data_IF_333248065872
#
_entry.id   IF_333248065872
#
_cell.length_a   1.000
_cell.length_b   1.000
_cell.length_c   1.000
_cell.angle_alpha   90.00
_cell.angle_beta   90.00
_cell.angle_gamma   90.00
#
_symmetry.space_group_name_H-M   'P 1'
#
loop_
_entity.id
_entity.type
_entity.pdbx_description
1 polymer ?
#
# COMPACT_ATOMS: atom_id res chain seq x y z
N UNK A 1 59.28 8.13 71.86
CA UNK A 1 60.17 8.21 71.98
C UNK A 1 60.98 7.43 70.39
N UNK A 2 61.42 8.34 69.66
CA UNK A 2 62.92 8.52 69.02
C UNK A 2 63.51 6.96 68.01
N UNK A 3 63.02 6.69 66.87
CA UNK A 3 63.72 7.85 65.72
C UNK A 3 65.15 6.47 65.24
N UNK A 4 64.41 6.47 64.12
CA UNK A 4 66.13 5.41 63.36
C UNK A 4 65.60 6.55 61.91
N UNK A 5 66.93 6.75 61.87
CA UNK A 5 67.32 7.75 61.15
C UNK A 5 68.26 6.66 59.65
N UNK A 6 67.93 7.33 58.43
CA UNK A 6 68.42 6.45 57.31
C UNK A 6 68.46 7.49 55.97
N UNK A 7 69.68 8.62 55.85
CA UNK A 7 69.95 9.04 54.27
C UNK A 7 70.93 7.99 53.62
N UNK A 8 71.15 8.16 52.57
CA UNK A 8 70.01 8.67 51.16
C UNK A 8 70.29 7.70 50.20
N UNK A 9 69.77 7.78 48.65
CA UNK A 9 70.46 7.13 47.97
C UNK A 9 69.30 7.81 46.53
N UNK A 10 70.25 8.52 45.95
CA UNK A 10 69.81 9.09 44.83
C UNK A 10 69.30 8.37 43.58
N UNK A 11 68.22 8.73 42.89
CA UNK A 11 67.32 8.17 42.23
C UNK A 11 66.52 9.04 41.66
N UNK A 12 67.23 9.45 40.26
CA UNK A 12 66.99 10.19 38.57
C UNK A 12 65.56 10.76 38.83
N UNK A 13 65.31 12.02 38.55
CA UNK A 13 63.45 11.56 38.04
C UNK A 13 63.56 11.97 36.77
N UNK A 14 63.23 10.49 36.21
CA UNK A 14 62.74 10.49 34.51
C UNK A 14 61.56 10.87 34.78
N UNK A 15 61.13 11.79 34.20
CA UNK A 15 60.25 12.64 33.51
C UNK A 15 59.14 11.32 32.93
N UNK A 16 57.80 11.65 33.21
CA UNK A 16 57.16 10.38 32.32
C UNK A 16 57.00 11.10 31.17
N UNK A 17 57.61 10.07 30.13
CA UNK A 17 57.61 10.34 28.67
C UNK A 17 56.00 10.36 28.12
N UNK A 18 55.21 11.71 27.70
CA UNK A 18 54.03 11.61 27.31
C UNK A 18 54.07 9.95 26.32
N UNK A 19 53.02 10.01 26.23
CA UNK A 19 53.05 8.67 24.95
C UNK A 19 53.29 9.36 23.99
N UNK A 20 54.12 9.29 23.06
CA UNK A 20 54.23 10.01 21.40
C UNK A 20 52.55 9.63 21.10
N UNK A 21 51.78 10.70 20.74
CA UNK A 21 50.63 10.05 19.90
C UNK A 21 50.48 9.47 18.64
N UNK A 22 50.57 8.29 18.75
CA UNK A 22 50.93 7.31 17.20
C UNK A 22 49.81 8.19 16.22
N UNK A 23 50.69 8.42 15.01
CA UNK A 23 50.20 9.04 13.71
C UNK A 23 48.41 8.75 13.24
N UNK A 24 48.46 7.49 13.78
CA UNK A 24 46.66 6.78 14.10
C UNK A 24 45.79 7.88 14.94
N UNK A 25 46.31 8.06 16.14
CA UNK A 25 45.97 8.67 16.78
C UNK A 25 45.55 10.30 17.09
N UNK A 26 46.90 10.94 15.94
CA UNK A 26 46.52 12.28 15.70
C UNK A 26 45.80 12.52 14.34
N UNK A 27 45.71 11.40 13.15
CA UNK A 27 44.84 11.68 12.28
C UNK A 27 43.13 11.43 13.27
N UNK A 28 42.67 10.61 14.05
CA UNK A 28 41.52 10.27 14.87
C UNK A 28 41.32 11.66 15.76
N UNK A 29 41.94 12.28 15.97
CA UNK A 29 41.88 13.49 16.42
C UNK A 29 41.60 14.85 15.58
N UNK A 30 42.24 14.66 14.83
CA UNK A 30 42.16 15.64 13.50
C UNK A 30 40.66 15.41 13.03
N UNK A 31 40.38 14.04 12.67
CA UNK A 31 38.85 13.94 12.20
C UNK A 31 37.52 13.65 13.04
N UNK A 32 37.90 14.05 14.42
CA UNK A 32 36.64 14.28 15.52
C UNK A 32 36.28 15.82 15.72
N UNK A 33 37.84 16.62 15.30
CA UNK A 33 37.41 17.90 15.17
C UNK A 33 36.54 18.55 13.77
N UNK A 34 36.91 18.05 12.44
CA UNK A 34 36.46 18.36 11.48
C UNK A 34 34.99 17.74 11.56
N UNK A 35 34.43 16.55 12.03
CA UNK A 35 33.36 16.26 12.52
C UNK A 35 32.20 16.98 13.30
N UNK A 36 32.57 17.37 14.17
CA UNK A 36 32.35 18.29 15.45
C UNK A 36 32.52 19.62 15.02
N UNK A 37 33.03 20.31 13.75
CA UNK A 37 33.44 21.50 13.60
C UNK A 37 32.17 21.05 12.23
N UNK A 38 31.89 20.42 11.41
CA UNK A 38 30.45 20.06 10.56
C UNK A 38 28.94 20.13 11.24
N UNK A 39 28.88 19.27 12.76
CA UNK A 39 28.16 19.27 13.95
C UNK A 39 27.65 20.36 13.86
N UNK A 40 28.71 21.24 14.70
CA UNK A 40 28.18 22.92 14.63
C UNK A 40 27.43 24.31 13.76
N UNK A 41 27.92 23.80 12.74
CA UNK A 41 27.46 23.99 11.23
C UNK A 41 26.24 24.01 11.07
N UNK A 42 26.10 22.37 10.99
CA UNK A 42 24.64 22.03 11.11
C UNK A 42 23.69 22.76 12.08
N UNK A 43 24.11 22.41 12.90
CA UNK A 43 23.32 22.45 14.13
C UNK A 43 22.38 23.72 14.70
N UNK A 44 23.77 24.96 14.34
CA UNK A 44 23.39 26.39 14.04
C UNK A 44 22.74 26.95 12.63
N UNK A 45 22.71 26.06 11.28
CA UNK A 45 21.43 26.07 10.25
C UNK A 45 20.16 25.75 10.60
N UNK A 46 20.15 24.88 11.47
CA UNK A 46 19.04 24.06 11.63
C UNK A 46 18.12 25.06 12.53
N UNK A 47 18.69 24.94 13.68
CA UNK A 47 18.22 26.04 14.65
C UNK A 47 17.43 27.72 14.34
N UNK A 48 18.43 28.13 12.74
CA UNK A 48 17.83 29.06 12.06
C UNK A 48 16.53 28.11 11.05
N UNK A 49 16.93 27.35 10.78
CA UNK A 49 15.56 27.01 10.10
C UNK A 49 14.16 26.35 10.25
N UNK A 50 14.41 25.79 11.73
CA UNK A 50 12.85 25.53 12.64
C UNK A 50 12.74 26.65 13.16
N UNK A 51 13.04 27.66 13.59
CA UNK A 51 12.55 29.20 13.39
C UNK A 51 11.45 29.67 12.29
N UNK A 52 11.68 29.67 11.27
CA UNK A 52 11.55 29.90 10.28
C UNK A 52 10.34 28.51 9.47
N UNK A 53 9.46 27.93 9.84
CA UNK A 53 9.18 26.42 9.17
C UNK A 53 7.88 27.23 9.09
N UNK A 54 7.45 27.17 7.67
CA UNK A 54 6.19 27.53 7.79
C UNK A 54 5.08 26.00 6.77
N UNK A 55 4.07 25.93 7.46
CA UNK A 55 3.05 24.45 6.72
C UNK A 55 3.31 24.53 5.26
N UNK A 56 4.12 23.63 4.86
CA UNK A 56 4.74 23.32 3.39
C UNK A 56 2.56 22.93 2.60
N UNK A 57 2.71 23.16 1.85
CA UNK A 57 1.62 23.01 0.92
C UNK A 57 1.37 21.53 0.51
N UNK A 58 0.67 21.15 0.14
CA UNK A 58 0.03 19.37 -0.60
C UNK A 58 1.02 19.11 -1.18
N UNK A 59 1.86 17.99 -1.45
CA UNK A 59 3.00 17.64 -2.29
C UNK A 59 2.19 17.02 -3.59
N UNK A 60 2.62 17.58 -5.00
CA UNK A 60 1.60 16.98 -6.12
C UNK A 60 3.01 16.62 -7.23
N UNK A 61 3.45 15.24 -6.91
CA UNK A 61 4.37 15.04 -7.73
C UNK A 61 3.71 14.47 -9.17
N UNK A 62 2.67 14.41 -9.41
CA UNK A 62 2.20 13.76 -11.16
C UNK A 62 2.31 15.61 -11.66
N UNK A 63 1.76 14.87 -12.68
CA UNK A 63 1.77 15.96 -14.13
C UNK A 63 0.53 16.74 -14.25
N UNK A 64 -0.68 16.00 -13.45
CA UNK A 64 -2.06 16.70 -12.97
C UNK A 64 -1.98 16.82 -11.69
N UNK A 65 -2.34 17.74 -11.50
CA UNK A 65 -3.08 18.42 -10.22
C UNK A 65 -3.80 17.36 -9.29
N UNK A 66 -3.91 17.05 -8.06
CA UNK A 66 -4.76 16.13 -7.65
C UNK A 66 -5.92 17.08 -6.44
N UNK A 67 -7.16 16.46 -5.99
CA UNK A 67 -7.96 17.12 -5.31
C UNK A 67 -6.97 17.33 -3.49
N UNK A 68 -7.22 18.91 -3.60
CA UNK A 68 -6.31 18.79 -1.78
C UNK A 68 -7.60 18.70 -0.79
N UNK A 69 -8.43 18.94 -1.34
CA UNK A 69 -9.60 19.11 -0.02
C UNK A 69 -10.60 18.36 -0.38
N UNK A 70 -11.02 17.16 0.94
CA UNK A 70 -12.26 16.56 0.65
C UNK A 70 -13.71 17.17 1.16
N UNK A 71 -15.05 17.04 0.30
CA UNK A 71 -16.20 17.29 0.67
C UNK A 71 -16.55 16.95 2.19
N UNK A 72 -17.15 17.69 3.40
CA UNK A 72 -17.94 17.02 4.32
C UNK A 72 -19.01 15.98 4.05
N UNK A 73 -18.99 15.03 4.39
CA UNK A 73 -19.91 14.10 3.54
C UNK A 73 -19.90 12.65 4.42
N UNK A 74 -20.94 11.98 4.70
CA UNK A 74 -20.92 10.39 4.98
C UNK A 74 -21.94 9.41 4.13
N UNK A 75 -21.74 8.51 3.78
CA UNK A 75 -22.31 7.52 3.11
C UNK A 75 -22.99 6.55 3.68
N UNK A 76 -24.10 5.54 3.53
CA UNK A 76 -24.32 4.03 3.88
C UNK A 76 -22.90 3.32 3.16
N UNK A 77 -22.93 1.81 4.52
CA UNK A 77 -22.58 0.98 3.56
C UNK A 77 -23.06 -0.23 2.84
N UNK A 78 -22.47 -0.40 1.31
CA UNK A 78 -21.46 -0.40 0.67
C UNK A 78 -21.46 0.88 -0.07
N UNK A 79 -20.48 1.67 0.06
CA UNK A 79 -20.21 3.28 -0.41
C UNK A 79 -20.50 2.56 -2.14
N UNK A 80 -21.51 3.64 -2.49
CA UNK A 80 -21.79 3.79 -3.82
C UNK A 80 -20.93 4.77 -3.79
N UNK A 81 -20.23 5.05 -5.65
CA UNK A 81 -18.89 5.80 -5.83
C UNK A 81 -19.63 7.25 -6.50
N UNK A 82 -20.94 6.54 -7.25
CA UNK A 82 -21.88 7.72 -7.49
C UNK A 82 -22.56 9.12 -7.09
N UNK A 83 -22.18 8.39 -5.51
CA UNK A 83 -22.85 9.29 -4.43
C UNK A 83 -22.03 10.32 -3.61
N UNK A 84 -20.75 10.29 -4.49
CA UNK A 84 -19.46 10.90 -3.87
C UNK A 84 -20.01 12.67 -4.56
N UNK A 85 -19.53 13.85 -3.47
CA UNK A 85 -19.59 15.06 -4.20
C UNK A 85 -18.39 15.33 -4.54
N UNK A 86 -17.44 14.57 -4.68
CA UNK A 86 -16.21 15.14 -5.48
C UNK A 86 -15.79 13.57 -5.92
N UNK A 87 -16.16 13.28 -7.01
CA UNK A 87 -15.93 12.11 -7.89
C UNK A 87 -14.59 11.64 -7.88
N UNK A 88 -14.01 10.55 -7.61
CA UNK A 88 -12.59 9.65 -7.67
C UNK A 88 -12.01 10.00 -8.60
N UNK A 89 -10.89 10.41 -9.29
CA UNK A 89 -10.17 10.20 -10.36
C UNK A 89 -9.47 8.42 -10.55
N UNK A 90 -10.31 8.06 -11.69
CA UNK A 90 -9.38 6.48 -11.94
C UNK A 90 -9.26 6.91 -13.17
N UNK A 91 -9.09 7.68 -13.94
CA UNK A 91 -8.84 7.02 -15.47
C UNK A 91 -7.31 7.78 -15.88
N UNK A 92 -7.13 8.39 -15.37
CA UNK A 92 -5.22 8.30 -15.30
C UNK A 92 -5.04 8.75 -17.11
N UNK A 93 -5.39 9.96 -17.36
CA UNK A 93 -5.44 10.30 -18.84
C UNK A 93 -3.92 10.61 -19.42
N UNK A 94 -3.43 11.06 -18.27
CA UNK A 94 -1.85 10.98 -18.87
C UNK A 94 -1.03 9.93 -18.98
N UNK A 95 -1.53 8.44 -18.73
CA UNK A 95 -1.04 7.12 -18.80
C UNK A 95 -1.28 6.52 -19.74
N UNK A 96 -0.34 6.26 -21.26
CA UNK A 96 -0.66 5.98 -22.40
C UNK A 96 0.15 4.27 -22.36
N UNK A 97 -1.28 3.19 -22.87
CA UNK A 97 -1.14 2.08 -22.62
C UNK A 97 0.13 1.60 -23.77
N UNK A 98 0.74 0.66 -23.53
CA UNK A 98 1.90 0.23 -24.16
C UNK A 98 1.79 -1.95 -24.57
N UNK A 99 0.51 -2.19 -24.23
CA UNK A 99 0.07 -3.75 -24.47
C UNK A 99 0.91 -4.54 -23.33
N UNK A 100 1.44 -3.55 -22.14
CA UNK A 100 1.82 -4.80 -20.76
C UNK A 100 0.68 -5.90 -20.32
N UNK A 101 0.02 -6.19 -20.81
CA UNK A 101 -1.18 -7.15 -20.93
C UNK A 101 -1.52 -7.75 -21.84
N UNK A 102 -1.41 -7.35 -22.81
CA UNK A 102 -2.37 -7.89 -23.96
C UNK A 102 -2.49 -9.37 -24.11
N UNK A 103 -3.86 -9.42 -24.48
CA UNK A 103 -4.47 -10.63 -24.55
C UNK A 103 -4.36 -11.77 -23.50
N UNK A 104 -4.11 -11.06 -22.00
CA UNK A 104 -4.20 -11.83 -20.48
C UNK A 104 -5.82 -11.50 -20.34
N UNK A 105 -6.55 -12.17 -19.63
CA UNK A 105 -7.29 -12.38 -18.55
C UNK A 105 -7.36 -11.90 -17.18
N UNK A 106 -8.27 -11.13 -16.76
CA UNK A 106 -8.12 -10.52 -15.19
C UNK A 106 -9.44 -10.65 -14.17
N UNK A 107 -9.17 -10.87 -13.23
CA UNK A 107 -10.49 -10.70 -11.90
C UNK A 107 -10.26 -10.04 -11.66
N UNK A 108 -10.79 -8.91 -11.06
CA UNK A 108 -10.53 -7.58 -10.30
C UNK A 108 -12.12 -7.74 -8.95
N UNK A 109 -11.73 -8.22 -8.26
CA UNK A 109 -12.71 -7.86 -6.60
C UNK A 109 -12.78 -6.77 -5.99
N UNK A 110 -14.17 -6.09 -5.63
CA UNK A 110 -14.70 -4.82 -5.14
C UNK A 110 -13.69 -4.07 -6.86
N UNK A 111 -14.30 -3.85 -7.38
CA UNK A 111 -13.70 -3.04 -8.75
C UNK A 111 -14.57 -2.44 -9.12
N UNK A 112 -16.20 -2.25 -9.01
CA UNK A 112 -17.28 -1.25 -9.13
C UNK A 112 -16.96 0.07 -9.10
N UNK A 113 -15.98 0.61 -7.90
CA UNK A 113 -15.39 1.54 -7.35
C UNK A 113 -14.19 1.32 -7.09
N UNK A 114 -13.44 2.83 -6.48
CA UNK A 114 -12.17 3.46 -5.88
C UNK A 114 -11.02 2.52 -6.66
N UNK A 115 -9.69 2.44 -5.91
CA UNK A 115 -9.01 1.69 -6.33
C UNK A 115 -8.91 0.47 -7.37
N UNK A 116 -9.91 -0.58 -7.31
CA UNK A 116 -10.63 -1.27 -8.24
C UNK A 116 -11.03 -0.76 -9.87
N UNK A 117 -11.65 -0.07 -9.41
CA UNK A 117 -12.30 0.62 -10.78
C UNK A 117 -11.04 1.12 -11.69
N UNK A 118 -10.05 1.61 -10.68
CA UNK A 118 -8.83 2.18 -11.39
C UNK A 118 -8.22 1.01 -12.26
N UNK A 119 -7.73 0.15 -11.28
CA UNK A 119 -7.38 -1.04 -11.98
C UNK A 119 -8.04 -1.90 -13.15
N UNK A 120 -9.12 -2.06 -12.99
CA UNK A 120 -9.80 -2.29 -14.40
C UNK A 120 -10.46 -1.75 -15.54
N UNK A 121 -9.85 -0.71 -15.54
CA UNK A 121 -9.55 0.59 -16.71
C UNK A 121 -8.34 0.19 -16.87
N UNK A 122 -7.21 0.21 -15.93
CA UNK A 122 -5.72 0.73 -16.78
C UNK A 122 -5.11 -0.83 -17.17
N UNK A 123 -5.86 -1.90 -16.77
CA UNK A 123 -5.90 -3.09 -17.09
C UNK A 123 -6.00 -3.47 -18.47
N UNK A 124 -7.57 -2.74 -18.78
CA UNK A 124 -8.37 -2.89 -20.50
C UNK A 124 -7.08 -2.17 -21.40
N UNK A 125 -6.65 -0.63 -20.81
CA UNK A 125 -5.64 0.24 -21.36
C UNK A 125 -4.39 -0.73 -21.88
N UNK A 126 -4.19 -1.42 -21.14
CA UNK A 126 -3.06 -2.34 -21.45
C UNK A 126 -3.20 -3.59 -21.84
N UNK A 127 -4.69 -3.85 -22.71
CA UNK A 127 -4.95 -4.99 -23.42
C UNK A 127 -5.45 -6.04 -22.90
N UNK A 128 -5.42 -6.53 -21.48
CA UNK A 128 -6.61 -7.19 -20.82
C UNK A 128 -7.79 -7.33 -20.82
N UNK A 129 -8.80 -8.50 -20.85
CA UNK A 129 -10.10 -8.45 -20.58
C UNK A 129 -10.40 -8.72 -18.87
N UNK A 130 -11.23 -7.68 -18.52
CA UNK A 130 -12.05 -8.06 -17.22
C UNK A 130 -12.66 -8.48 -16.91
N UNK A 131 -12.75 -9.23 -15.72
CA UNK A 131 -13.62 -9.44 -15.00
C UNK A 131 -14.25 -8.39 -13.71
N UNK A 132 -14.76 -7.99 -13.28
CA UNK A 132 -15.56 -6.88 -12.27
C UNK A 132 -16.27 -7.13 -11.37
N UNK A 133 -15.74 -7.76 -10.02
CA UNK A 133 -16.56 -8.43 -9.02
C UNK A 133 -16.80 -7.43 -8.24
N UNK A 134 -17.91 -7.29 -7.58
CA UNK A 134 -18.55 -6.43 -6.34
C UNK A 134 -19.84 -7.29 -5.87
N UNK A 135 -20.23 -6.37 -5.03
CA UNK A 135 -21.30 -7.16 -3.87
C UNK A 135 -22.79 -6.73 -4.89
N UNK A 136 -22.87 -4.96 -4.31
CA UNK A 136 -24.26 -4.90 -4.85
C UNK A 136 -24.77 -3.24 -5.66
N UNK A 137 -23.05 -2.89 -6.12
CA UNK A 137 -23.34 -1.33 -6.57
C UNK A 137 -23.54 -1.82 -8.00
N UNK A 138 -24.57 -2.28 -8.46
CA UNK A 138 -24.69 -2.51 -10.05
C UNK A 138 -24.44 -1.15 -10.87
N UNK A 139 -25.09 -0.05 -10.52
CA UNK A 139 -24.84 1.12 -11.45
C UNK A 139 -23.21 1.82 -11.49
N UNK A 140 -22.63 1.13 -10.76
CA UNK A 140 -20.96 1.92 -10.62
C UNK A 140 -20.41 0.54 -11.35
N UNK A 141 -20.73 -0.93 -11.02
CA UNK A 141 -20.14 -1.64 -12.02
C UNK A 141 -20.37 -1.38 -13.21
N UNK A 142 -22.08 -0.90 -13.66
CA UNK A 142 -21.69 -0.60 -15.21
C UNK A 142 -20.95 0.55 -15.50
N UNK A 143 -20.60 1.33 -14.44
CA UNK A 143 -19.36 2.99 -14.95
C UNK A 143 -18.03 2.12 -15.26
N UNK A 144 -17.73 0.99 -14.80
CA UNK A 144 -16.41 0.34 -14.64
C UNK A 144 -16.66 -0.16 -15.97
N UNK A 145 -17.58 -0.84 -16.37
CA UNK A 145 -17.79 -1.97 -17.26
C UNK A 145 -17.45 -1.20 -18.83
N UNK A 146 -18.28 0.04 -18.91
CA UNK A 146 -18.66 1.24 -19.83
C UNK A 146 -16.63 1.41 -19.81
N UNK A 147 -15.93 1.89 -18.99
CA UNK A 147 -14.87 2.32 -19.46
C UNK A 147 -13.95 1.28 -19.56
N UNK A 148 -13.98 -0.04 -19.05
CA UNK A 148 -13.23 -1.22 -19.93
C UNK A 148 -13.72 -1.64 -21.17
N UNK A 149 -14.83 -1.56 -21.99
CA UNK A 149 -15.09 -1.40 -23.05
C UNK A 149 -14.58 -0.42 -23.81
N UNK A 150 -14.37 1.18 -23.70
CA UNK A 150 -14.04 2.15 -24.23
C UNK A 150 -12.52 1.97 -24.51
N UNK A 151 -11.84 1.02 -23.73
CA UNK A 151 -10.48 0.58 -23.81
C UNK A 151 -10.32 -0.11 -25.44
N UNK A 152 -11.48 -0.83 -25.27
CA UNK A 152 -11.56 -2.25 -26.53
C UNK A 152 -11.10 -3.09 -26.37
N UNK A 153 -12.05 -3.41 -24.81
CA UNK A 153 -11.42 -4.66 -24.08
C UNK A 153 -12.70 -5.39 -23.79
N UNK A 154 -13.11 -6.64 -23.52
CA UNK A 154 -13.76 -7.27 -23.02
C UNK A 154 -14.14 -7.17 -21.21
N UNK A 155 -15.73 -6.90 -21.19
CA UNK A 155 -15.85 -6.45 -19.49
C UNK A 155 -16.93 -7.74 -18.99
N UNK A 156 -16.68 -8.39 -18.02
CA UNK A 156 -17.76 -9.41 -17.51
C UNK A 156 -18.08 -8.43 -16.00
N UNK A 157 -19.16 -8.44 -16.10
CA UNK A 157 -19.75 -7.53 -14.52
C UNK A 157 -20.32 -9.03 -13.75
N UNK A 158 -19.52 -9.24 -12.32
CA UNK A 158 -20.46 -10.34 -11.51
C UNK A 158 -20.50 -9.56 -10.01
N UNK A 159 -21.98 -9.93 -9.92
CA UNK A 159 -22.49 -9.53 -8.32
C UNK A 159 -22.33 -10.47 -7.46
N UNK A 160 -21.59 -10.65 -5.89
CA UNK A 160 -21.97 -11.67 -4.70
C UNK A 160 -20.88 -11.60 -4.25
N UNK A 161 -21.25 -12.46 -2.69
CA UNK A 161 -20.05 -12.18 -1.87
C UNK A 161 -18.90 -12.75 -1.55
N UNK A 162 -17.73 -12.34 -1.84
CA UNK A 162 -16.65 -12.85 -1.75
C UNK A 162 -16.04 -13.93 -0.59
N UNK A 163 -16.98 -13.77 0.78
CA UNK A 163 -17.05 -14.64 1.49
C UNK A 163 -18.06 -15.89 1.42
N UNK A 164 -18.38 -16.05 0.16
CA UNK A 164 -18.95 -17.53 0.03
C UNK A 164 -18.00 -18.19 -1.19
N UNK A 165 -17.42 -19.17 -0.72
CA UNK A 165 -16.55 -19.96 -1.19
C UNK A 165 -17.11 -20.46 -2.93
N UNK A 166 -18.32 -20.46 -2.99
CA UNK A 166 -19.48 -21.14 -4.27
C UNK A 166 -19.23 -19.69 -4.83
N UNK A 167 -19.65 -18.58 -4.50
CA UNK A 167 -19.51 -17.55 -5.39
C UNK A 167 -18.15 -17.39 -6.66
N UNK A 168 -16.95 -17.29 -5.23
CA UNK A 168 -15.73 -17.53 -6.06
C UNK A 168 -15.79 -18.10 -6.82
N UNK A 169 -15.73 -19.58 -7.09
CA UNK A 169 -15.87 -20.79 -7.65
C UNK A 169 -16.65 -20.71 -9.70
N UNK A 170 -18.07 -19.81 -8.75
CA UNK A 170 -18.67 -19.46 -10.14
C UNK A 170 -18.59 -18.30 -11.01
N UNK A 171 -17.90 -17.59 -10.15
CA UNK A 171 -17.03 -16.10 -10.41
C UNK A 171 -15.82 -16.37 -11.20
N UNK A 172 -15.08 -17.15 -10.78
CA UNK A 172 -13.86 -17.55 -11.84
C UNK A 172 -14.10 -18.53 -12.91
N UNK A 173 -15.03 -19.58 -12.63
CA UNK A 173 -15.77 -20.92 -13.90
C UNK A 173 -16.29 -19.46 -15.05
N UNK A 174 -16.88 -18.41 -14.53
CA UNK A 174 -17.52 -17.94 -15.66
C UNK A 174 -16.52 -16.91 -16.20
N UNK A 175 -15.68 -16.65 -15.65
CA UNK A 175 -14.61 -15.36 -15.87
C UNK A 175 -13.86 -16.32 -17.43
N UNK A 176 -13.42 -17.50 -16.96
CA UNK A 176 -12.82 -18.87 -17.57
C UNK A 176 -13.44 -19.11 -19.01
N UNK A 177 -14.72 -19.00 -19.09
CA UNK A 177 -15.73 -19.58 -19.74
C UNK A 177 -16.06 -18.31 -20.93
N UNK A 178 -16.12 -17.25 -20.54
CA UNK A 178 -16.05 -16.19 -21.18
C UNK A 178 -15.01 -15.41 -21.65
N UNK A 179 -13.65 -15.58 -21.10
CA UNK A 179 -12.29 -15.04 -21.51
C UNK A 179 -11.52 -16.18 -22.52
N UNK A 180 -11.99 -17.41 -21.98
CA UNK A 180 -10.67 -18.60 -22.70
C UNK A 180 -9.90 -18.93 -21.02
N UNK A 181 -9.56 -17.98 -20.43
CA UNK A 181 -9.44 -17.82 -19.53
C UNK A 181 -8.77 -17.33 -18.22
N UNK A 182 -7.76 -17.73 -17.36
CA UNK A 182 -7.25 -16.51 -16.24
C UNK A 182 -5.95 -16.66 -16.09
N UNK A 183 -5.38 -14.80 -16.48
CA UNK A 183 -3.58 -15.03 -16.20
C UNK A 183 -3.52 -14.11 -14.67
N UNK A 184 -4.26 -13.11 -14.40
CA UNK A 184 -4.66 -12.05 -13.01
C UNK A 184 -5.40 -11.89 -12.48
N UNK A 185 -5.16 -12.80 -11.19
CA UNK A 185 -5.96 -12.41 -9.59
C UNK A 185 -5.74 -10.90 -9.39
N UNK A 186 -6.86 -10.15 -9.12
CA UNK A 186 -6.53 -8.72 -7.99
C UNK A 186 -7.28 -8.84 -6.70
N UNK A 187 -7.16 -9.16 -5.76
CA UNK A 187 -8.22 -9.69 -4.68
C UNK A 187 -7.77 -8.47 -3.78
N UNK A 188 -8.94 -7.10 -4.29
CA UNK A 188 -8.92 -5.89 -3.73
C UNK A 188 -10.05 -5.71 -2.80
N UNK A 189 -11.50 -6.62 -2.78
CA UNK A 189 -12.73 -6.24 -1.80
C UNK A 189 -12.09 -6.67 -0.42
N UNK A 190 -13.00 -5.28 -0.22
CA UNK A 190 -12.48 -5.02 1.65
C UNK A 190 -13.57 -4.83 2.32
N UNK A 191 -13.92 -4.79 3.54
CA UNK A 191 -15.08 -4.15 4.78
C UNK A 191 -13.93 -3.46 5.67
N UNK A 192 -14.69 -2.34 5.99
CA UNK A 192 -13.88 -1.78 7.22
C UNK A 192 -14.88 -0.92 7.46
N UNK A 193 -14.68 -0.76 8.96
CA UNK A 193 -15.94 -0.09 9.94
C UNK A 193 -14.65 0.20 11.34
N UNK A 194 -15.12 1.28 11.54
CA UNK A 194 -14.01 2.02 12.47
C UNK A 194 -14.88 1.63 14.19
N UNK A 195 -13.65 1.11 14.62
CA UNK A 195 -14.22 0.91 16.28
C UNK A 195 -12.66 1.84 17.14
N UNK A 196 -13.39 2.17 18.18
CA UNK A 196 -12.01 3.42 19.36
C UNK A 196 -11.46 2.60 20.20
N UNK A 197 -12.73 1.48 20.45
CA UNK A 197 -12.43 0.52 22.01
C UNK A 197 -12.31 -0.85 21.38
N UNK A 198 -11.33 -1.63 22.17
CA UNK A 198 -11.47 -3.05 21.66
C UNK A 198 -12.80 -4.11 22.38
N UNK A 199 -13.47 -3.12 23.41
CA UNK A 199 -14.06 -3.91 23.92
C UNK A 199 -15.97 -3.48 23.86
N UNK A 200 -15.54 -2.18 22.58
CA UNK A 200 -16.81 -2.12 21.74
C UNK A 200 -17.01 -3.12 20.43
N UNK A 201 -15.42 -3.96 20.18
CA UNK A 201 -15.62 -4.60 18.84
C UNK A 201 -16.25 -6.38 19.02
N UNK A 202 -17.94 -5.99 18.02
CA UNK A 202 -18.56 -7.20 18.50
C UNK A 202 -17.94 -8.50 17.88
N UNK A 203 -18.34 -9.77 18.00
CA UNK A 203 -17.54 -10.96 17.18
C UNK A 203 -18.51 -10.53 16.04
N UNK A 204 -19.49 -10.29 15.69
CA UNK A 204 -20.11 -9.91 14.05
C UNK A 204 -19.66 -8.94 13.21
N UNK A 205 -18.93 -7.95 14.23
CA UNK A 205 -18.27 -6.94 13.80
C UNK A 205 -16.66 -7.45 12.76
N UNK A 206 -15.97 -8.30 13.80
CA UNK A 206 -14.76 -9.02 13.88
C UNK A 206 -14.91 -9.92 12.80
N UNK A 207 -15.85 -10.63 12.88
CA UNK A 207 -16.15 -11.72 11.68
C UNK A 207 -16.51 -11.08 10.54
N UNK A 208 -17.52 -10.34 10.39
CA UNK A 208 -17.69 -9.73 8.98
C UNK A 208 -16.29 -9.23 8.14
N UNK A 209 -15.42 -8.14 9.04
CA UNK A 209 -13.89 -7.63 8.73
C UNK A 209 -13.03 -9.23 8.25
N UNK A 210 -13.16 -10.27 8.86
CA UNK A 210 -12.07 -11.09 8.74
C UNK A 210 -12.58 -11.95 7.57
N UNK A 211 -13.88 -12.31 7.38
CA UNK A 211 -14.24 -13.24 5.89
C UNK A 211 -14.36 -12.64 5.01
N UNK A 212 -14.60 -11.26 5.10
CA UNK A 212 -14.20 -9.94 3.51
C UNK A 212 -13.13 -10.09 3.38
N UNK A 213 -11.80 -9.44 4.45
CA UNK A 213 -10.86 -8.84 3.93
C UNK A 213 -9.74 -9.84 3.73
N UNK A 214 -9.51 -11.56 4.87
CA UNK A 214 -8.83 -12.33 4.21
C UNK A 214 -9.22 -13.94 3.90
N UNK A 215 -10.75 -14.21 4.44
CA UNK A 215 -11.31 -15.03 4.10
C UNK A 215 -11.44 -15.31 2.34
N UNK A 216 -11.98 -13.89 1.89
CA UNK A 216 -12.29 -14.29 0.53
C UNK A 216 -10.89 -14.28 -0.23
N UNK A 217 -9.87 -13.45 0.47
CA UNK A 217 -8.61 -13.47 -0.66
C UNK A 217 -8.33 -15.38 -0.56
N UNK A 218 -8.17 -15.86 0.70
CA UNK A 218 -8.33 -17.49 0.64
C UNK A 218 -8.94 -18.14 -0.83
N UNK A 219 -10.36 -18.27 -0.43
CA UNK A 219 -11.48 -18.27 -1.49
C UNK A 219 -11.55 -17.86 -3.00
N UNK A 220 -10.42 -16.72 -3.09
CA UNK A 220 -10.76 -16.07 -4.54
C UNK A 220 -9.44 -16.86 -5.29
N UNK A 221 -8.21 -17.02 -4.33
CA UNK A 221 -7.14 -17.70 -4.77
C UNK A 221 -6.96 -19.10 -4.93
N UNK A 222 -7.87 -20.16 -4.27
CA UNK A 222 -8.76 -21.32 -4.23
C UNK A 222 -9.04 -21.49 -5.82
N UNK A 223 -10.17 -20.84 -5.46
CA UNK A 223 -10.86 -20.83 -6.82
C UNK A 223 -10.01 -20.68 -8.21
N UNK A 224 -9.20 -19.91 -8.12
CA UNK A 224 -8.50 -19.27 -9.68
C UNK A 224 -7.53 -19.73 -9.71
N UNK A 225 -6.41 -20.52 -8.83
CA UNK A 225 -5.23 -21.43 -8.82
C UNK A 225 -5.22 -22.64 -9.98
N UNK A 226 -6.31 -23.42 -10.11
CA UNK A 226 -6.37 -24.93 -11.40
C UNK A 226 -6.48 -23.76 -12.96
N UNK A 227 -6.70 -22.48 -12.80
CA UNK A 227 -6.53 -21.63 -14.37
C UNK A 227 -5.44 -20.80 -14.39
N UNK A 228 -4.94 -20.14 -13.38
CA UNK A 228 -3.40 -20.11 -13.40
C UNK A 228 -2.17 -20.55 -13.76
N UNK A 229 -1.56 -20.07 -14.62
CA UNK A 229 -0.65 -21.01 -15.74
C UNK A 229 0.43 -20.07 -15.33
N UNK A 230 1.34 -20.99 -15.71
CA UNK A 230 3.39 -20.17 -15.91
C UNK A 230 2.96 -18.90 -16.61
N UNK A 231 3.60 -17.59 -15.48
CA UNK A 231 3.54 -16.39 -16.15
C UNK A 231 2.15 -15.62 -15.20
N UNK A 232 1.57 -16.31 -14.41
CA UNK A 232 0.16 -15.85 -13.98
C UNK A 232 0.68 -14.76 -12.78
N UNK A 233 -0.18 -14.23 -12.34
CA UNK A 233 0.29 -13.15 -10.95
C UNK A 233 -0.91 -13.05 -10.37
N UNK A 234 -0.54 -13.08 -8.69
CA UNK A 234 -2.11 -12.84 -8.23
C UNK A 234 -1.52 -11.22 -7.21
N UNK A 235 -2.26 -10.42 -6.96
CA UNK A 235 -1.83 -9.09 -6.25
C UNK A 235 -3.35 -8.84 -5.98
N UNK A 236 -2.63 -8.84 -3.99
CA UNK A 236 -3.07 -8.58 -2.89
C UNK A 236 -3.33 -6.94 -2.52
N UNK A 237 -4.46 -6.82 -2.47
CA UNK A 237 -4.55 -5.10 -1.80
C UNK A 237 -4.31 -4.57 -0.34
N UNK A 238 -3.01 -4.63 0.35
CA UNK A 238 -2.94 -4.52 1.56
C UNK A 238 -3.89 -3.27 1.85
N UNK A 239 -2.72 -2.68 3.18
CA UNK A 239 -2.51 -1.47 3.54
C UNK A 239 -1.65 -0.96 4.37
N UNK A 240 -1.09 0.35 4.43
CA UNK A 240 -0.45 0.91 5.32
C UNK A 240 -0.60 0.22 6.66
N UNK A 241 -1.90 -0.10 6.99
CA UNK A 241 -2.41 -0.07 8.04
C UNK A 241 -2.10 -1.27 8.63
N UNK A 242 -1.78 -2.52 7.27
CA UNK A 242 -1.09 -3.52 7.52
C UNK A 242 0.24 -3.66 8.15
N UNK A 243 1.05 -2.52 7.72
CA UNK A 243 2.23 -2.16 7.88
C UNK A 243 3.03 -1.36 9.40
N UNK A 244 2.03 -0.34 9.61
CA UNK A 244 2.08 0.30 10.91
C UNK A 244 0.87 0.51 12.02
N UNK A 245 -0.06 -0.13 11.53
CA UNK A 245 -1.48 -0.43 12.88
C UNK A 245 -2.13 0.53 12.62
N UNK A 246 -3.39 0.63 12.82
CA UNK A 246 -4.43 1.80 13.33
C UNK A 246 -5.13 1.55 14.63
N UNK A 247 -4.75 2.72 15.51
CA UNK A 247 -5.50 2.55 17.07
C UNK A 247 -7.26 2.14 16.58
N UNK A 248 -7.76 2.91 15.71
CA UNK A 248 -9.10 2.96 15.57
C UNK A 248 -9.66 1.95 14.69
N UNK A 249 -9.26 0.91 13.96
CA UNK A 249 -9.29 0.07 12.62
C UNK A 249 -8.15 -1.04 12.81
N UNK A 250 -8.65 -1.68 14.63
CA UNK A 250 -7.79 -3.16 14.86
C UNK A 250 -7.91 -4.15 14.06
N UNK A 251 -8.73 -4.60 14.04
CA UNK A 251 -9.57 -5.45 12.96
C UNK A 251 -9.51 -6.00 11.65
N UNK A 252 -9.48 -4.79 10.78
CA UNK A 252 -9.24 -4.41 9.89
C UNK A 252 -7.51 -3.87 9.66
N UNK A 253 -6.28 -3.78 10.50
CA UNK A 253 -5.42 -3.61 10.28
C UNK A 253 -4.72 -5.31 10.33
N UNK A 254 -5.60 -6.03 11.22
CA UNK A 254 -5.03 -7.20 11.72
C UNK A 254 -5.41 -8.06 10.08
N UNK A 255 -6.44 -8.27 9.49
CA UNK A 255 -6.51 -8.57 8.24
C UNK A 255 -5.65 -8.06 7.33
N UNK A 256 -4.92 -7.09 7.19
CA UNK A 256 -4.02 -6.56 6.15
C UNK A 256 -2.65 -6.90 6.46
N UNK A 257 -2.68 -6.77 7.71
CA UNK A 257 -1.38 -7.65 7.91
C UNK A 257 -1.25 -9.25 7.60
N UNK A 258 -2.41 -9.82 8.02
CA UNK A 258 -2.95 -11.23 7.34
C UNK A 258 -2.32 -10.99 6.05
N UNK A 259 -3.38 -10.02 5.17
CA UNK A 259 -3.15 -10.04 3.41
C UNK A 259 -1.38 -9.92 3.34
N UNK A 260 -0.79 -9.66 4.16
CA UNK A 260 0.89 -9.28 3.88
C UNK A 260 1.71 -10.65 3.76
N UNK A 261 0.99 -11.02 4.75
CA UNK A 261 1.82 -12.64 5.40
C UNK A 261 1.52 -13.47 4.56
N UNK A 262 -0.01 -13.50 4.07
CA UNK A 262 -0.47 -14.91 2.97
C UNK A 262 0.28 -14.07 1.85
N UNK A 263 0.27 -12.73 1.05
CA UNK A 263 0.93 -12.64 0.12
C UNK A 263 2.27 -13.27 0.09
N UNK A 264 3.45 -13.33 0.82
CA UNK A 264 4.37 -14.05 1.21
C UNK A 264 4.89 -15.44 0.86
N UNK A 265 3.60 -16.06 1.98
CA UNK A 265 3.70 -17.73 2.22
C UNK A 265 3.25 -18.17 0.70
N UNK A 266 2.38 -17.57 0.05
CA UNK A 266 1.32 -18.19 -1.22
C UNK A 266 2.59 -17.68 -2.71
N UNK A 267 3.33 -16.52 -2.47
CA UNK A 267 4.29 -16.57 -3.26
C UNK A 267 5.66 -17.75 -3.19
N UNK A 268 5.74 -18.08 -2.02
CA UNK A 268 6.70 -19.33 -2.05
C UNK A 268 5.81 -20.52 -2.47
N UNK A 269 4.71 -20.98 -2.04
CA UNK A 269 4.24 -21.60 -2.86
C UNK A 269 3.94 -22.22 -3.76
N UNK A 270 3.76 -20.66 -5.27
CA UNK A 270 3.75 -21.14 -6.35
C UNK A 270 4.77 -20.81 -7.13
N UNK A 271 5.63 -20.44 -5.95
CA UNK A 271 7.00 -20.22 -7.09
C UNK A 271 7.13 -21.51 -8.16
N UNK A 272 7.29 -22.64 -7.65
CA UNK A 272 7.67 -23.59 -8.46
C UNK A 272 6.53 -23.85 -10.31
N UNK A 273 5.49 -23.44 -9.43
CA UNK A 273 4.57 -23.04 -10.63
C UNK A 273 4.56 -21.99 -11.61
N UNK A 274 5.62 -20.99 -11.31
CA UNK A 274 5.85 -19.74 -12.21
C UNK A 274 4.89 -18.88 -12.04
N UNK A 275 3.81 -18.76 -10.78
CA UNK A 275 2.93 -17.95 -10.18
C UNK A 275 3.56 -16.71 -9.54
N UNK A 276 3.19 -15.75 -9.47
CA UNK A 276 4.04 -14.47 -8.65
C UNK A 276 2.60 -14.09 -7.96
N UNK A 277 2.63 -13.97 -6.39
CA UNK A 277 2.18 -13.15 -5.87
C UNK A 277 2.66 -12.01 -4.97
N UNK A 278 2.09 -10.68 -5.37
CA UNK A 278 2.59 -9.61 -4.78
C UNK A 278 1.38 -8.39 -4.06
N UNK A 279 1.86 -7.65 -3.08
CA UNK A 279 0.83 -7.22 -2.42
C UNK A 279 1.29 -5.38 -3.19
N UNK A 280 0.07 -4.54 -2.98
CA UNK A 280 0.45 -3.11 -3.20
C UNK A 280 -0.33 -2.77 -1.88
N UNK A 281 0.14 -1.68 -0.81
CA UNK A 281 0.15 -1.42 0.29
C UNK A 281 -0.43 0.08 0.18
N UNK A 282 -0.99 0.85 -0.47
CA UNK A 282 -1.81 1.89 -0.07
C UNK A 282 -2.12 2.85 1.07
N UNK A 283 -1.82 3.98 0.68
CA UNK A 283 -2.20 5.04 2.03
C UNK A 283 -3.27 5.31 1.59
N UNK A 284 -3.49 6.86 1.97
CA UNK A 284 -5.10 7.39 1.90
C UNK A 284 -5.27 7.65 0.51
N UNK A 285 -6.36 6.69 0.64
CA UNK A 285 -7.21 6.82 -1.64
C UNK A 285 -8.34 7.43 -0.93
N UNK A 286 -8.89 8.31 -2.22
CA UNK A 286 -10.03 8.73 -2.07
C UNK A 286 -10.61 7.78 -2.91
N UNK A 287 -11.75 6.91 -2.04
CA UNK A 287 -12.66 6.21 -2.31
C UNK A 287 -13.97 6.12 -1.63
N UNK A 288 -15.18 5.06 -1.97
CA UNK A 288 -16.42 5.47 -1.57
C UNK A 288 -16.48 4.79 -0.12
N UNK A 289 -15.19 4.23 0.08
CA UNK A 289 -15.09 3.37 1.42
C UNK A 289 -14.52 3.86 2.77
N UNK A 290 -14.17 5.43 2.76
CA UNK A 290 -14.06 6.60 3.38
C UNK A 290 -14.97 6.99 4.00
N UNK A 291 -16.17 7.77 2.83
CA UNK A 291 -17.19 8.03 3.24
C UNK A 291 -18.14 7.44 4.08
N UNK A 292 -18.20 6.23 3.38
CA UNK A 292 -18.98 5.17 4.40
C UNK A 292 -18.87 4.55 5.37
N UNK A 293 -17.68 4.99 6.21
CA UNK A 293 -16.98 4.88 7.36
C UNK A 293 -16.52 5.31 8.48
N UNK A 294 -16.46 7.02 7.52
CA UNK A 294 -16.01 8.54 8.64
C UNK A 294 -16.90 9.14 8.98
N UNK A 295 -16.86 10.33 9.95
CA UNK A 295 -17.89 11.20 9.97
C UNK A 295 -17.43 12.22 9.03
N UNK A 296 -18.47 13.20 9.12
CA UNK A 296 -18.63 14.09 7.68
C UNK A 296 -16.83 15.28 7.95
N UNK A 297 -17.17 15.16 9.32
CA UNK A 297 -16.14 16.00 9.66
C UNK A 297 -14.49 15.47 9.66
N UNK A 298 -14.05 13.93 9.79
CA UNK A 298 -13.08 13.29 9.43
C UNK A 298 -12.94 12.87 8.17
N UNK A 299 -13.97 13.19 7.19
CA UNK A 299 -13.86 12.76 5.85
C UNK A 299 -13.45 14.63 5.69
N UNK A 300 -13.39 15.18 5.55
CA UNK A 300 -12.71 16.41 5.21
C UNK A 300 -11.54 16.95 5.56
N UNK A 301 -11.10 15.99 6.75
CA UNK A 301 -9.88 16.09 6.67
C UNK A 301 -8.68 14.62 6.29
N UNK A 302 -9.96 14.11 5.60
CA UNK A 302 -9.01 12.94 4.91
C UNK A 302 -7.53 13.07 3.95
N UNK A 303 -6.46 12.61 4.19
CA UNK A 303 -5.41 12.40 3.58
C UNK A 303 -4.38 13.09 3.94
N UNK A 304 -4.79 14.52 4.64
CA UNK A 304 -4.01 15.84 5.66
C UNK A 304 -2.88 15.14 6.34
N UNK A 305 -3.15 14.15 6.83
CA UNK A 305 -2.09 13.74 7.40
C UNK A 305 -0.81 13.32 6.86
N UNK A 306 -1.08 12.51 5.71
CA UNK A 306 0.20 11.97 4.94
C UNK A 306 0.76 12.45 4.68
N UNK A 307 2.14 11.90 4.56
CA UNK A 307 3.58 13.11 3.85
C UNK A 307 3.18 13.88 2.66
N UNK A 308 2.61 13.62 1.77
CA UNK A 308 2.16 14.57 0.66
C UNK A 308 1.20 15.42 1.15
N UNK A 309 0.25 15.62 2.42
CA UNK A 309 -0.61 16.58 2.67
C UNK A 309 -2.19 16.53 2.04
N UNK A 310 -2.20 15.23 1.33
CA UNK A 310 -3.01 15.15 0.61
C UNK A 310 -3.60 13.53 0.16
N UNK A 311 -4.93 13.22 -0.05
CA UNK A 311 -5.14 11.97 -0.59
C UNK A 311 -4.60 11.40 -1.68
N UNK A 312 -4.44 10.20 -1.91
CA UNK A 312 -4.33 9.78 -3.28
C UNK A 312 -5.84 9.54 -4.13
N UNK A 313 -5.48 9.64 -5.21
CA UNK A 313 -6.56 9.37 -5.90
C UNK A 313 -6.31 7.62 -6.46
N UNK A 314 -7.42 7.39 -7.18
CA UNK A 314 -7.23 5.94 -7.71
C UNK A 314 -6.43 5.60 -8.35
N UNK A 315 -6.54 6.48 -9.54
CA UNK A 315 -5.36 6.49 -10.49
C UNK A 315 -3.66 6.89 -10.46
N UNK A 316 -3.32 7.00 -9.03
CA UNK A 316 -2.09 7.38 -8.77
C UNK A 316 -1.67 5.39 -8.48
N UNK A 317 -2.83 4.63 -8.12
CA UNK A 317 -2.29 3.52 -7.35
C UNK A 317 -2.52 2.47 -8.57
N UNK A 318 -3.11 2.40 -9.95
CA UNK A 318 -3.96 1.38 -10.59
C UNK A 318 -2.34 1.42 -11.76
N UNK A 319 -1.36 2.22 -11.81
CA UNK A 319 0.27 1.83 -12.28
C UNK A 319 0.89 0.77 -11.63
N UNK A 320 0.80 0.99 -10.46
CA UNK A 320 1.25 -0.07 -9.57
C UNK A 320 0.98 -1.61 -9.86
N UNK A 321 -0.58 -1.64 -9.66
CA UNK A 321 -1.15 -2.91 -10.37
C UNK A 321 -0.92 -3.65 -11.29
N UNK A 322 -0.58 -2.62 -12.44
CA UNK A 322 -0.44 -3.21 -13.83
C UNK A 322 1.64 -3.53 -14.01
N UNK A 323 2.44 -2.82 -13.03
CA UNK A 323 3.82 -3.30 -13.22
C UNK A 323 3.66 -4.59 -12.05
N UNK A 324 3.12 -4.90 -11.26
CA UNK A 324 2.89 -6.17 -10.55
C UNK A 324 1.91 -7.52 -11.68
N UNK A 325 1.28 -6.96 -12.17
CA UNK A 325 0.62 -7.98 -13.12
C UNK A 325 1.47 -8.44 -14.14
N UNK A 326 2.04 -7.32 -14.94
CA UNK A 326 2.86 -7.56 -16.37
C UNK A 326 4.03 -8.54 -16.02
N UNK A 327 4.15 -9.87 -16.50
CA UNK A 327 5.59 -10.56 -16.87
C UNK A 327 6.55 -10.09 -17.26
N UNK A 328 6.52 -9.32 -18.01
CA UNK A 328 7.75 -8.13 -18.46
C UNK A 328 8.20 -7.40 -17.88
N UNK A 329 7.79 -6.84 -17.03
CA UNK A 329 7.71 -6.19 -15.78
C UNK A 329 8.27 -6.19 -14.51
N UNK A 330 7.87 -7.59 -13.85
CA UNK A 330 7.78 -7.93 -12.34
C UNK A 330 8.40 -9.19 -12.52
N UNK A 331 8.47 -10.10 -13.63
CA UNK A 331 9.42 -11.58 -13.74
C UNK A 331 10.03 -12.04 -12.34
N UNK A 332 10.81 -11.16 -11.76
CA UNK A 332 11.61 -11.30 -10.81
C UNK A 332 11.06 -10.85 -9.39
N UNK A 333 10.11 -10.68 -9.19
CA UNK A 333 9.15 -9.70 -8.38
C UNK A 333 8.04 -10.87 -7.69
N UNK A 334 8.01 -11.70 -6.83
CA UNK A 334 7.30 -12.55 -6.21
C UNK A 334 7.41 -12.27 -4.65
N UNK A 335 6.22 -12.56 -3.89
CA UNK A 335 6.72 -12.05 -2.52
C UNK A 335 6.48 -10.79 -2.00
N UNK A 336 7.14 -9.54 -2.97
CA UNK A 336 6.88 -7.81 -2.15
C UNK A 336 5.16 -7.83 -1.87
N UNK A 337 5.61 -6.53 -0.87
CA UNK A 337 4.68 -5.60 -0.48
C UNK A 337 5.03 -4.12 -0.86
N UNK A 338 4.26 -3.40 -1.95
CA UNK A 338 4.87 -2.60 -2.85
C UNK A 338 3.99 -1.07 -1.93
N UNK A 339 4.75 -0.57 -1.17
CA UNK A 339 3.71 0.65 -0.45
C UNK A 339 3.58 1.98 -1.42
N UNK A 340 2.22 2.27 -1.65
CA UNK A 340 2.15 3.64 -2.24
C UNK A 340 1.33 4.37 -1.17
N UNK A 341 1.95 4.79 -0.78
CA UNK A 341 1.44 5.87 0.45
C UNK A 341 2.38 7.28 0.51
N UNK A 342 2.13 7.99 -0.27
CA UNK A 342 2.93 9.24 -0.33
C UNK A 342 4.08 9.81 0.32
N UNK A 343 4.49 8.23 1.30
CA UNK A 343 5.89 9.05 1.83
C UNK A 343 6.36 7.41 2.79
N UNK A 344 7.68 7.47 2.89
CA UNK A 344 8.05 6.46 4.15
C UNK A 344 7.45 6.14 5.16
N UNK A 345 5.92 7.28 5.63
CA UNK A 345 5.30 7.25 7.06
C UNK A 345 4.12 7.60 6.42
N UNK A 346 2.82 7.00 6.63
CA UNK A 346 1.37 7.49 6.35
C UNK A 346 1.49 8.58 7.21
#
# INVERSE_FOLDING_TARGET
MASSNKRPAASTKTAPSKPAASRSGAAAAKTARQQRALQRATDADEAQSKAKAKPSAPTQAGLRKQPEKMPRQHLRKPGKEGDLALQPRFEAPEYVGSGKLRGMSAIVTGADSGIGRAVAVLFAREGADVAVLYLDEHEDAQVTRAHVEKEGRRCLTIAGDVKDPRFCEDAVAQTVRAFGGLDVLVNNAAFQLHCHALEDLSDAHLQETLQTNIGGYFHMARAALPHLKRGAAIINSGSETGLFGSKSLLDYSATKGAIHAFTMALASQLQPRGIRVNAVAPGPVWTPLNPADKSAEDVAEFGKSSAMGRPAQPEELSPAYVFLASPITASYISGAILPVMGGPQG
#
